data_IF_387942957875
#
_entry.id   IF_387942957875
#
_cell.length_a   1.000
_cell.length_b   1.000
_cell.length_c   1.000
_cell.angle_alpha   90.00
_cell.angle_beta   90.00
_cell.angle_gamma   90.00
#
_symmetry.space_group_name_H-M   'P 1'
#
loop_
_entity.id
_entity.type
_entity.pdbx_description
1 polymer ?
#
# COMPACT_ATOMS: atom_id res chain seq x y z
N UNK A 1 -25.37 -15.82 -4.50
CA UNK A 1 -23.92 -16.27 -4.26
C UNK A 1 -22.71 -15.19 -4.48
N UNK A 2 -22.55 -14.53 -5.65
CA UNK A 2 -21.52 -14.20 -5.65
C UNK A 2 -21.94 -12.42 -5.33
N UNK A 3 -23.01 -12.02 -5.55
CA UNK A 3 -23.06 -10.56 -4.62
C UNK A 3 -23.43 -10.25 -3.44
N UNK A 4 -23.21 -11.86 -2.70
CA UNK A 4 -23.49 -11.79 -1.14
C UNK A 4 -22.03 -11.68 -0.72
N UNK A 5 -20.77 -12.63 -1.37
CA UNK A 5 -19.65 -12.81 -0.96
C UNK A 5 -18.89 -11.31 -0.70
N UNK A 6 -18.08 -11.12 0.23
CA UNK A 6 -17.13 -9.91 0.35
C UNK A 6 -16.59 -9.49 -0.64
N UNK A 7 -15.93 -10.48 -1.90
CA UNK A 7 -15.31 -10.61 -3.34
C UNK A 7 -15.99 -11.51 -4.02
N UNK A 8 -16.62 -10.89 -4.68
CA UNK A 8 -17.41 -12.25 -6.01
C UNK A 8 -16.45 -12.48 -7.14
N UNK A 9 -15.92 -13.28 -7.49
CA UNK A 9 -14.85 -13.94 -8.28
C UNK A 9 -16.20 -15.21 -9.72
N UNK A 10 -16.00 -14.27 -10.25
CA UNK A 10 -16.68 -14.67 -11.67
C UNK A 10 -16.05 -15.21 -12.65
N UNK A 11 -16.26 -16.68 -13.26
CA UNK A 11 -15.47 -17.28 -14.13
C UNK A 11 -16.26 -17.00 -15.86
N UNK A 12 -15.47 -16.27 -16.78
CA UNK A 12 -15.50 -15.71 -17.91
C UNK A 12 -16.08 -17.54 -18.57
N UNK A 13 -17.06 -18.18 -19.01
CA UNK A 13 -17.31 -19.19 -19.38
C UNK A 13 -17.41 -18.97 -21.04
N UNK A 14 -17.49 -20.00 -21.99
CA UNK A 14 -17.57 -20.12 -23.20
C UNK A 14 -19.20 -19.66 -23.69
N UNK A 15 -20.47 -19.96 -22.98
CA UNK A 15 -21.69 -20.33 -23.35
C UNK A 15 -22.28 -19.31 -22.22
N UNK A 16 -21.60 -19.24 -20.96
CA UNK A 16 -22.12 -18.24 -19.92
C UNK A 16 -21.70 -17.32 -19.61
N UNK A 17 -22.08 -15.77 -19.44
CA UNK A 17 -21.01 -14.77 -18.81
C UNK A 17 -21.76 -13.76 -17.58
N UNK A 18 -23.16 -14.31 -17.60
CA UNK A 18 -23.79 -13.48 -16.71
C UNK A 18 -23.05 -13.39 -15.13
N UNK A 19 -22.52 -14.26 -14.66
CA UNK A 19 -22.17 -14.59 -13.19
C UNK A 19 -20.58 -14.11 -13.56
N UNK A 20 -19.57 -13.52 -14.43
CA UNK A 20 -18.60 -12.73 -14.75
C UNK A 20 -18.97 -11.09 -15.10
N UNK A 21 -19.89 -11.01 -15.51
CA UNK A 21 -20.70 -9.79 -15.46
C UNK A 21 -21.41 -9.04 -14.07
N UNK A 22 -22.00 -9.78 -13.58
CA UNK A 22 -22.20 -9.70 -12.20
C UNK A 22 -20.69 -10.04 -10.92
N UNK A 23 -19.93 -10.15 -11.31
CA UNK A 23 -18.77 -10.35 -10.43
C UNK A 23 -18.20 -9.07 -10.64
N UNK A 24 -17.02 -8.64 -8.86
CA UNK A 24 -16.65 -7.95 -8.41
C UNK A 24 -14.59 -7.86 -9.34
N UNK A 25 -14.62 -9.27 -9.55
CA UNK A 25 -13.72 -9.83 -10.43
C UNK A 25 -13.62 -10.74 -11.50
N UNK A 26 -13.53 -10.71 -12.92
CA UNK A 26 -13.73 -11.66 -13.99
C UNK A 26 -12.21 -12.45 -14.38
N UNK A 27 -12.32 -13.83 -14.17
CA UNK A 27 -11.17 -14.35 -14.26
C UNK A 27 -11.19 -15.75 -15.79
N UNK A 28 -10.54 -15.88 -16.32
CA UNK A 28 -10.87 -16.52 -17.51
C UNK A 28 -10.91 -18.13 -17.21
N UNK A 29 -10.43 -18.44 -16.28
CA UNK A 29 -10.13 -20.39 -15.82
C UNK A 29 -9.64 -20.03 -14.19
N UNK A 30 -10.50 -21.32 -13.36
CA UNK A 30 -9.94 -21.37 -11.58
C UNK A 30 -8.88 -21.05 -11.58
N UNK A 31 -7.99 -22.19 -12.58
CA UNK A 31 -6.27 -22.13 -12.01
C UNK A 31 -5.93 -20.80 -11.49
N UNK A 32 -6.33 -19.60 -12.19
CA UNK A 32 -5.66 -18.32 -11.96
C UNK A 32 -6.50 -17.57 -10.78
N UNK A 33 -7.52 -18.42 -9.76
CA UNK A 33 -7.73 -17.57 -8.72
C UNK A 33 -6.31 -17.86 -7.59
N UNK A 34 -5.83 -19.30 -7.90
CA UNK A 34 -4.44 -19.00 -7.02
C UNK A 34 -3.53 -18.02 -7.15
N UNK A 35 -3.16 -17.61 -8.07
CA UNK A 35 -1.94 -16.77 -8.63
C UNK A 35 -3.15 -15.15 -7.86
N UNK A 36 -4.30 -14.43 -8.28
CA UNK A 36 -4.86 -13.92 -7.98
C UNK A 36 -4.77 -13.55 -6.59
N UNK A 37 -4.82 -14.86 -5.53
CA UNK A 37 -5.37 -14.22 -4.28
C UNK A 37 -4.09 -14.43 -3.52
N UNK A 38 -2.73 -15.19 -3.78
CA UNK A 38 -1.82 -15.22 -3.09
C UNK A 38 -0.62 -14.37 -3.41
N UNK A 39 -0.51 -13.65 -4.56
CA UNK A 39 0.20 -13.06 -4.83
C UNK A 39 -0.54 -11.43 -4.73
N UNK A 40 -1.68 -11.24 -5.79
CA UNK A 40 -1.76 -9.87 -5.81
C UNK A 40 -3.26 -9.13 -4.51
N UNK A 41 -3.30 -10.68 -3.91
CA UNK A 41 -4.25 -10.12 -2.61
C UNK A 41 -3.48 -9.67 -1.52
N UNK A 42 -2.25 -10.47 -1.61
CA UNK A 42 -1.26 -10.65 0.00
C UNK A 42 -0.48 -8.89 -0.88
N UNK A 43 -0.16 -8.72 -2.08
CA UNK A 43 0.60 -7.50 -2.11
C UNK A 43 -1.03 -6.26 -1.99
N UNK A 44 -1.76 -6.62 -2.20
CA UNK A 44 -2.99 -5.37 -2.28
C UNK A 44 -3.14 -4.74 -0.67
N UNK A 45 -3.27 -5.83 0.08
CA UNK A 45 -3.33 -6.05 1.52
C UNK A 45 -2.37 -5.32 2.34
N UNK A 46 -1.08 -5.74 1.65
CA UNK A 46 0.03 -5.11 2.50
C UNK A 46 0.61 -3.83 1.84
N UNK A 47 0.26 -3.08 0.74
CA UNK A 47 0.73 -2.12 0.49
C UNK A 47 -0.35 -0.77 0.48
N UNK A 48 -1.87 -1.55 0.51
CA UNK A 48 -2.91 -0.29 1.19
C UNK A 48 -2.64 -0.44 3.14
N UNK A 49 -2.07 -1.33 3.37
CA UNK A 49 -2.22 -1.45 4.93
C UNK A 49 -1.14 0.07 5.39
N UNK A 50 -0.09 -0.40 4.38
CA UNK A 50 1.09 0.49 5.13
C UNK A 50 0.87 2.27 4.30
N UNK A 51 -0.06 2.32 3.36
CA UNK A 51 -0.74 4.06 2.77
C UNK A 51 -1.11 4.01 3.58
N UNK A 52 -2.02 3.57 4.35
CA UNK A 52 -2.97 4.26 5.35
C UNK A 52 -2.61 4.79 6.32
N UNK A 53 -1.04 3.77 7.03
CA UNK A 53 -0.49 3.96 8.15
C UNK A 53 0.43 4.82 7.95
N UNK A 54 0.57 5.15 6.72
CA UNK A 54 1.88 6.27 6.27
C UNK A 54 1.19 7.53 6.06
N UNK A 55 -0.14 7.58 5.66
CA UNK A 55 -1.14 8.85 5.12
C UNK A 55 -1.40 9.50 6.92
N UNK A 56 -1.68 8.53 7.28
CA UNK A 56 -1.85 9.17 9.33
C UNK A 56 -0.76 9.62 9.60
N UNK A 57 0.11 9.24 9.81
CA UNK A 57 1.79 9.44 10.15
C UNK A 57 1.93 10.49 9.63
N UNK A 58 2.24 10.89 8.26
CA UNK A 58 2.50 12.17 7.99
C UNK A 58 1.76 13.70 7.94
N UNK A 59 0.78 13.25 7.77
CA UNK A 59 -0.70 14.20 8.46
C UNK A 59 0.22 14.69 9.82
N UNK A 60 -0.11 13.87 10.70
CA UNK A 60 0.25 14.11 12.41
C UNK A 60 1.18 14.51 12.32
N UNK A 61 2.37 14.05 11.76
CA UNK A 61 3.28 15.13 11.95
C UNK A 61 3.65 16.09 11.87
N UNK A 62 2.82 17.02 10.54
CA UNK A 62 2.68 18.32 10.25
C UNK A 62 1.63 18.96 10.79
N UNK A 63 0.77 18.40 11.19
CA UNK A 63 -0.56 19.62 11.80
C UNK A 63 -0.10 19.48 13.06
N UNK A 64 0.41 18.51 13.95
CA UNK A 64 0.46 18.37 15.29
C UNK A 64 1.52 19.52 15.70
N UNK A 65 2.72 19.98 14.99
CA UNK A 65 3.26 21.27 15.14
C UNK A 65 2.78 22.50 15.35
N UNK A 66 1.28 22.70 14.64
CA UNK A 66 0.72 23.69 14.92
C UNK A 66 0.00 23.56 16.40
N UNK A 67 -0.64 22.24 16.95
CA UNK A 67 -0.74 21.66 18.28
C UNK A 67 0.33 22.38 19.50
N UNK A 68 1.75 21.98 19.28
CA UNK A 68 2.67 22.29 19.87
C UNK A 68 2.86 23.81 19.77
N UNK A 69 2.46 24.80 18.72
CA UNK A 69 2.58 25.84 19.40
C UNK A 69 1.50 26.88 19.86
N UNK A 70 1.01 25.96 19.73
CA UNK A 70 -0.45 26.83 20.59
C UNK A 70 -0.67 27.26 22.01
N UNK A 71 0.45 26.12 22.97
CA UNK A 71 1.26 26.86 23.94
C UNK A 71 1.95 27.96 23.81
N UNK A 72 2.75 28.42 22.79
CA UNK A 72 4.10 29.00 22.82
C UNK A 72 3.06 30.08 22.49
N UNK A 73 2.08 30.39 21.58
CA UNK A 73 0.72 31.54 21.03
C UNK A 73 -0.18 32.14 21.74
N UNK A 74 0.24 31.88 23.14
CA UNK A 74 -1.38 31.45 24.17
C UNK A 74 -2.36 31.26 23.67
N UNK A 75 -2.57 29.92 23.42
CA UNK A 75 -3.84 29.47 22.60
C UNK A 75 -4.55 30.70 21.19
N UNK A 76 -3.58 31.77 20.99
CA UNK A 76 -4.47 32.01 19.88
C UNK A 76 -5.24 31.85 18.61
N UNK A 77 -4.49 30.58 18.55
CA UNK A 77 -5.19 29.75 17.09
C UNK A 77 -3.89 30.52 15.91
N UNK A 78 -2.55 31.27 16.28
CA UNK A 78 -1.61 31.57 15.29
C UNK A 78 -1.13 30.48 14.34
N UNK A 79 -1.18 30.64 13.02
CA UNK A 79 -0.72 29.09 12.16
C UNK A 79 0.98 29.65 11.82
N UNK A 80 1.63 28.64 11.99
CA UNK A 80 3.23 28.41 11.73
C UNK A 80 3.43 28.66 10.35
N UNK A 81 2.57 27.75 9.26
CA UNK A 81 2.90 28.14 7.77
C UNK A 81 2.16 29.00 7.44
N UNK A 82 2.78 29.42 6.10
CA UNK A 82 1.37 29.99 5.39
C UNK A 82 0.13 29.29 4.70
N UNK A 83 -0.94 29.72 4.83
CA UNK A 83 -2.28 29.03 4.49
C UNK A 83 -2.28 28.30 3.28
N UNK A 84 -1.83 28.51 1.90
CA UNK A 84 -1.79 27.56 0.82
C UNK A 84 -0.66 26.32 0.85
N UNK A 85 0.37 27.05 1.51
CA UNK A 85 1.53 26.12 1.42
C UNK A 85 1.48 24.96 2.46
N UNK A 86 0.66 25.48 3.39
CA UNK A 86 -0.37 24.10 4.37
C UNK A 86 -0.97 23.35 3.51
N UNK A 87 -1.87 23.45 2.23
CA UNK A 87 -2.46 22.71 1.55
C UNK A 87 -1.95 22.01 0.53
N UNK A 88 -0.74 22.67 -0.02
CA UNK A 88 0.11 22.24 -1.21
C UNK A 88 0.53 20.69 -0.97
N UNK A 89 1.17 20.97 0.71
CA UNK A 89 1.51 19.31 2.10
C UNK A 89 1.07 18.46 1.39
N UNK A 90 -0.45 18.13 0.92
CA UNK A 90 -0.94 17.23 1.27
C UNK A 90 -1.16 16.87 -0.47
N UNK A 91 -1.39 17.92 -1.22
CA UNK A 91 -2.00 17.80 -2.81
C UNK A 91 -0.63 17.73 -3.91
N UNK A 92 0.25 18.33 -2.99
CA UNK A 92 1.32 18.41 -4.49
C UNK A 92 3.03 17.37 -3.57
N UNK A 93 3.09 17.78 -2.24
CA UNK A 93 4.45 17.52 -1.66
C UNK A 93 4.92 15.90 -1.93
N UNK A 94 3.28 15.56 -0.71
CA UNK A 94 3.06 14.37 0.20
C UNK A 94 2.08 13.62 -0.67
N UNK A 95 1.68 13.50 -1.73
CA UNK A 95 1.13 12.60 -2.00
C UNK A 95 1.38 11.27 -3.42
N UNK A 96 2.57 11.77 -3.32
CA UNK A 96 3.55 10.49 -4.83
C UNK A 96 3.73 9.72 -3.89
N UNK A 97 4.44 9.57 -2.54
CA UNK A 97 5.42 8.64 -1.31
C UNK A 97 4.30 7.62 -1.38
N UNK A 98 2.94 7.86 -1.17
CA UNK A 98 2.37 6.77 -0.44
C UNK A 98 1.60 6.05 -1.90
N UNK A 99 1.67 6.98 -3.20
CA UNK A 99 1.12 6.03 -4.29
C UNK A 99 2.14 5.31 -4.59
N UNK A 100 2.97 5.75 -4.76
CA UNK A 100 4.61 4.98 -5.16
C UNK A 100 4.21 3.64 -4.22
N UNK A 101 4.62 3.38 -3.21
CA UNK A 101 4.15 2.35 -2.39
C UNK A 101 3.56 1.97 -2.04
N UNK A 102 2.03 2.23 -2.88
CA UNK A 102 0.55 1.35 -2.74
C UNK A 102 0.41 0.80 -4.13
N UNK A 103 1.48 0.90 -5.25
CA UNK A 103 1.26 0.25 -6.33
C UNK A 103 2.90 -0.40 -6.67
N UNK A 104 3.96 0.13 -6.52
CA UNK A 104 5.09 -0.23 -6.99
C UNK A 104 5.72 -1.08 -6.03
N UNK A 105 5.53 -1.08 -4.30
CA UNK A 105 6.74 -1.82 -3.76
C UNK A 105 6.24 -2.89 -3.52
N UNK A 106 7.15 -3.42 -3.37
CA UNK A 106 7.01 -5.48 -3.48
C UNK A 106 7.66 -5.93 -2.21
N UNK A 107 7.20 -6.38 -1.00
CA UNK A 107 7.71 -6.73 0.02
C UNK A 107 8.47 -7.91 -0.28
N UNK A 108 7.97 -9.11 -0.97
CA UNK A 108 8.22 -10.32 -1.55
C UNK A 108 8.39 -10.78 -2.87
N UNK A 109 8.74 -11.12 -3.52
CA UNK A 109 8.43 -11.57 -4.95
C UNK A 109 7.18 -12.39 -5.46
N UNK A 110 6.86 -12.39 -6.72
CA UNK A 110 5.44 -13.08 -6.85
C UNK A 110 5.91 -14.32 -6.96
N UNK A 111 6.84 -14.85 -7.27
CA UNK A 111 7.98 -16.01 -7.49
C UNK A 111 7.65 -16.59 -6.08
N UNK A 112 8.25 -16.20 -5.14
CA UNK A 112 7.87 -16.91 -3.50
C UNK A 112 6.72 -16.81 -2.77
N UNK A 113 5.82 -15.54 -3.20
CA UNK A 113 4.38 -15.65 -2.56
C UNK A 113 3.63 -17.07 -3.07
N UNK A 114 3.74 -17.63 -4.55
CA UNK A 114 3.26 -18.33 -4.84
C UNK A 114 3.96 -20.22 -4.45
N UNK A 115 4.92 -19.89 -4.63
CA UNK A 115 6.02 -20.49 -3.50
C UNK A 115 5.37 -21.26 -1.99
N UNK A 116 5.48 -19.87 -1.37
CA UNK A 116 5.01 -20.23 -0.13
C UNK A 116 4.08 -19.64 0.36
N UNK A 117 2.40 -20.29 -0.01
CA UNK A 117 1.12 -20.33 0.19
C UNK A 117 1.17 -20.04 1.81
N UNK A 118 1.55 -20.41 2.60
CA UNK A 118 1.60 -20.39 3.96
C UNK A 118 1.93 -19.27 4.49
N UNK A 119 2.54 -18.03 3.66
CA UNK A 119 2.40 -16.51 3.89
C UNK A 119 1.17 -16.33 3.56
N UNK A 120 0.47 -16.34 2.68
CA UNK A 120 -0.89 -15.74 2.92
C UNK A 120 -1.76 -15.47 4.40
N UNK A 121 -1.64 -16.31 5.06
CA UNK A 121 -1.85 -16.08 6.54
C UNK A 121 -1.44 -15.24 7.27
N UNK A 122 -0.45 -14.57 6.42
CA UNK A 122 0.03 -12.92 7.65
C UNK A 122 -0.94 -11.68 6.87
N UNK A 123 -1.90 -12.50 5.64
CA UNK A 123 -3.17 -11.40 5.73
C UNK A 123 -4.03 -11.82 6.54
N UNK A 124 -4.41 -13.13 6.20
CA UNK A 124 -6.08 -13.56 7.13
C UNK A 124 -5.98 -13.24 8.90
N UNK A 125 -4.47 -12.89 9.23
CA UNK A 125 -4.34 -12.69 10.20
C UNK A 125 -4.58 -11.14 10.92
N UNK A 126 -4.40 -10.32 9.92
CA UNK A 126 -4.06 -9.03 10.02
C UNK A 126 -2.89 -8.42 10.09
N UNK A 127 -1.95 -9.05 10.01
CA UNK A 127 -0.49 -8.63 10.73
C UNK A 127 -0.16 -7.05 10.17
N UNK A 128 -0.76 -6.78 9.02
CA UNK A 128 0.35 -5.39 8.43
C UNK A 128 -1.00 -4.43 9.31
N UNK A 129 -2.18 -4.40 9.39
CA UNK A 129 -3.42 -3.58 10.24
C UNK A 129 -3.84 -4.34 10.93
N UNK A 130 -3.20 -4.11 12.15
CA UNK A 130 -3.60 -4.22 13.21
C UNK A 130 -3.94 -2.69 14.14
N UNK A 131 -4.94 -2.63 14.96
CA UNK A 131 -5.24 -1.04 15.77
C UNK A 131 -4.29 -1.35 16.74
N UNK A 132 -2.99 -1.87 17.32
CA UNK A 132 -1.68 -1.62 18.03
C UNK A 132 -0.55 -1.08 17.09
N UNK A 133 -0.70 -1.72 15.73
CA UNK A 133 -0.02 -1.04 14.77
C UNK A 133 -0.64 0.69 14.38
N UNK A 134 -1.67 0.78 14.16
CA UNK A 134 -1.95 1.99 14.35
C UNK A 134 -1.93 2.64 14.76
N UNK A 135 -2.12 2.79 16.20
CA UNK A 135 -1.83 3.70 17.68
C UNK A 135 0.25 3.92 17.36
N UNK A 136 0.78 3.04 17.52
CA UNK A 136 2.25 2.75 17.32
C UNK A 136 2.55 3.79 15.90
N UNK A 137 1.67 3.96 15.00
CA UNK A 137 1.84 5.00 13.93
C UNK A 137 1.68 6.34 14.07
N UNK A 138 0.21 6.64 15.08
CA UNK A 138 0.07 7.41 15.87
C UNK A 138 0.93 8.17 16.30
N UNK A 139 1.55 7.61 17.28
CA UNK A 139 2.40 8.14 18.61
C UNK A 139 3.91 8.44 17.89
N UNK A 140 3.93 8.02 16.62
CA UNK A 140 5.67 8.18 16.10
C UNK A 140 5.38 9.62 15.83
N UNK A 141 3.75 9.88 14.90
CA UNK A 141 3.97 10.97 14.56
C UNK A 141 4.01 12.01 15.33
N UNK A 142 2.93 11.80 16.62
CA UNK A 142 3.12 12.43 18.30
C UNK A 142 4.65 13.18 18.15
N UNK A 143 5.52 11.97 18.61
CA UNK A 143 6.90 12.17 18.70
C UNK A 143 8.16 12.77 17.63
N UNK A 144 7.45 12.60 16.31
CA UNK A 144 8.80 13.09 15.22
C UNK A 144 7.83 14.84 15.52
N UNK A 145 6.61 14.96 15.80
CA UNK A 145 6.21 16.37 15.64
C UNK A 145 6.95 17.42 16.60
N UNK A 146 6.83 16.73 17.74
CA UNK A 146 7.24 17.43 19.02
C UNK A 146 8.81 17.56 19.33
N UNK A 147 9.63 16.54 18.89
CA UNK A 147 11.31 16.99 18.33
C UNK A 147 11.39 18.07 17.37
N UNK A 148 10.71 17.90 16.05
CA UNK A 148 10.21 18.72 15.23
C UNK A 148 10.43 20.54 16.05
N UNK A 149 9.33 20.30 16.32
CA UNK A 149 8.82 21.55 16.94
C UNK A 149 10.10 22.12 17.78
N UNK A 150 9.90 21.59 19.15
CA UNK A 150 10.95 21.69 20.24
C UNK A 150 12.31 22.40 19.50
N UNK A 151 13.18 21.24 18.91
CA UNK A 151 14.14 21.52 18.14
C UNK A 151 14.49 22.70 17.57
N UNK A 152 13.42 22.91 16.58
CA UNK A 152 13.46 23.79 15.70
C UNK A 152 12.87 25.08 16.58
N UNK A 153 11.95 25.14 17.61
CA UNK A 153 11.96 26.59 18.42
C UNK A 153 13.54 27.25 19.67
N UNK A 154 14.07 25.68 19.72
CA UNK A 154 15.71 26.12 20.57
C UNK A 154 16.37 26.45 19.52
N UNK A 155 16.54 26.57 18.09
CA UNK A 155 17.48 26.73 17.04
C UNK A 155 16.68 28.44 16.90
N UNK A 156 15.91 28.47 17.14
CA UNK A 156 14.89 29.91 16.66
C UNK A 156 15.06 30.71 18.01
N UNK A 157 15.70 30.36 19.19
CA UNK A 157 14.85 31.11 20.03
C UNK A 157 15.42 32.68 19.89
N UNK A 158 14.98 33.91 20.12
CA UNK A 158 15.33 35.00 20.31
C UNK A 158 14.67 35.41 19.03
N UNK A 159 13.84 34.69 17.68
CA UNK A 159 13.81 35.17 16.62
C UNK A 159 15.17 35.07 15.78
N UNK A 160 16.13 34.55 16.23
CA UNK A 160 17.57 33.85 15.45
C UNK A 160 18.21 35.29 14.74
N UNK A 161 18.98 35.79 15.57
CA UNK A 161 19.64 37.18 15.17
C UNK A 161 20.65 36.85 14.02
N UNK A 162 20.48 37.58 12.72
CA UNK A 162 21.13 37.19 11.66
C UNK A 162 22.29 37.95 11.07
N UNK A 163 22.98 37.98 10.65
CA UNK A 163 24.55 38.55 10.31
C UNK A 163 24.66 39.88 10.01
N UNK A 164 23.28 40.35 9.39
CA UNK A 164 22.78 41.40 9.23
C UNK A 164 22.25 42.70 10.24
N UNK A 165 21.91 41.91 11.37
CA UNK A 165 22.21 42.33 12.23
C UNK A 165 20.45 42.13 12.63
N UNK A 166 19.62 42.08 11.93
CA UNK A 166 18.26 41.66 11.72
C UNK A 166 17.95 40.98 12.02
N UNK A 167 16.80 40.21 12.81
CA UNK A 167 15.97 38.95 13.19
C UNK A 167 15.13 38.27 11.90
N UNK A 168 15.32 37.06 12.07
CA UNK A 168 14.67 36.21 11.22
C UNK A 168 13.26 36.34 10.83
N UNK A 169 12.38 36.35 11.62
CA UNK A 169 11.18 36.21 11.36
C UNK A 169 10.43 34.94 11.43
N UNK A 170 8.92 35.09 12.12
CA UNK A 170 7.96 33.76 11.97
C UNK A 170 7.72 33.14 10.86
N UNK A 171 7.30 33.57 9.75
CA UNK A 171 7.61 33.32 8.27
C UNK A 171 8.79 32.16 8.04
N UNK A 172 9.93 33.13 8.30
CA UNK A 172 11.36 32.25 8.53
C UNK A 172 11.41 30.80 8.54
N UNK A 173 11.08 30.65 9.97
CA UNK A 173 11.09 29.85 11.02
C UNK A 173 10.04 28.57 10.45
N UNK A 174 9.12 29.16 10.03
CA UNK A 174 7.89 28.35 9.40
C UNK A 174 8.16 27.69 8.39
N UNK A 175 8.86 28.18 7.37
CA UNK A 175 9.21 27.49 6.04
C UNK A 175 10.67 26.86 6.71
N UNK A 176 11.33 26.96 7.26
CA UNK A 176 12.56 26.21 7.36
C UNK A 176 12.14 24.81 8.69
N UNK A 177 11.07 25.14 9.41
CA UNK A 177 10.28 23.67 9.95
C UNK A 177 9.49 22.79 9.33
N UNK A 178 8.88 23.80 7.58
CA UNK A 178 8.33 23.25 7.14
C UNK A 178 8.97 21.92 6.23
N UNK A 179 9.97 22.36 5.50
CA UNK A 179 11.28 21.77 4.85
C UNK A 179 11.72 20.64 5.81
N UNK A 180 11.71 20.97 7.02
CA UNK A 180 12.39 20.17 8.06
C UNK A 180 11.28 18.71 8.08
N UNK A 181 10.05 18.95 8.30
CA UNK A 181 9.04 18.62 8.31
C UNK A 181 9.15 17.38 7.18
N UNK A 182 8.48 18.21 5.96
CA UNK A 182 8.72 17.15 4.98
C UNK A 182 10.03 16.15 4.55
N UNK A 183 11.60 16.53 4.64
CA UNK A 183 12.07 15.78 4.66
C UNK A 183 12.20 14.78 5.37
N UNK A 184 11.71 14.78 7.31
CA UNK A 184 11.45 14.20 8.12
C UNK A 184 10.47 12.98 7.34
N UNK A 185 9.50 13.54 6.41
CA UNK A 185 8.20 12.39 6.66
C UNK A 185 8.61 11.91 5.05
N UNK A 186 9.28 12.20 4.05
CA UNK A 186 10.08 11.42 2.63
C UNK A 186 11.33 10.56 3.44
N UNK A 187 12.05 10.87 4.46
CA UNK A 187 12.81 10.13 4.43
C UNK A 187 12.24 8.80 5.42
N UNK A 188 11.41 9.37 6.38
CA UNK A 188 9.81 7.75 7.10
C UNK A 188 9.66 6.79 5.66
N UNK A 189 8.91 7.53 4.68
CA UNK A 189 8.72 7.06 3.55
C UNK A 189 9.72 5.73 3.06
N UNK A 190 11.15 6.44 2.26
CA UNK A 190 12.01 5.67 2.25
C UNK A 190 12.99 4.64 3.37
N UNK A 191 12.50 5.18 4.16
CA UNK A 191 12.41 4.02 5.50
C UNK A 191 11.91 2.92 5.15
N UNK A 192 10.66 3.25 5.08
CA UNK A 192 9.53 2.04 4.67
C UNK A 192 9.20 1.22 3.84
N UNK A 193 9.79 1.72 2.54
CA UNK A 193 9.91 0.94 1.05
C UNK A 193 10.77 -0.19 1.26
N UNK A 194 10.48 -1.05 0.64
CA UNK A 194 11.24 -2.64 0.85
C UNK A 194 12.44 -2.52 -1.01
N UNK A 195 11.30 -1.67 -2.02
CA UNK A 195 12.24 -1.47 -3.15
C UNK A 195 12.25 -0.81 -3.55
N UNK A 196 13.61 0.03 -3.92
CA UNK A 196 13.68 1.23 -4.61
C UNK A 196 13.54 0.75 -6.19
N UNK A 197 12.04 1.64 -6.75
CA UNK A 197 12.11 1.48 -8.34
C UNK A 197 12.52 3.31 -8.72
N UNK A 198 12.42 3.39 -10.11
CA UNK A 198 12.84 4.19 -10.74
C UNK A 198 11.50 5.62 -10.45
N UNK A 199 10.29 4.83 -10.01
CA UNK A 199 9.06 5.73 -9.56
C UNK A 199 9.24 5.98 -8.05
N UNK A 200 9.45 4.98 -7.41
CA UNK A 200 9.61 5.38 -5.90
C UNK A 200 11.04 6.40 -5.44
N UNK A 201 11.68 6.83 -6.72
CA UNK A 201 12.81 7.55 -6.54
C UNK A 201 12.46 8.92 -7.17
N UNK A 202 11.70 8.79 -8.14
CA UNK A 202 10.58 10.07 -8.42
C UNK A 202 9.85 10.48 -7.90
N UNK A 203 9.23 9.55 -6.66
CA UNK A 203 8.28 9.64 -5.59
C UNK A 203 8.59 10.72 -4.52
N UNK A 204 9.70 9.91 -4.08
CA UNK A 204 10.50 10.26 -2.75
C UNK A 204 11.73 11.57 -2.64
N UNK A 205 12.76 11.18 -3.07
CA UNK A 205 13.54 12.37 -3.32
C UNK A 205 13.18 13.75 -4.26
N UNK A 206 12.39 13.22 -5.55
CA UNK A 206 11.61 14.06 -6.37
C UNK A 206 10.86 15.08 -5.79
N UNK A 207 10.02 14.73 -4.54
CA UNK A 207 8.59 15.54 -4.09
C UNK A 207 9.54 16.75 -3.28
N UNK A 208 11.29 16.29 -2.54
CA UNK A 208 11.76 16.76 -2.03
C UNK A 208 12.48 18.07 -3.28
N UNK A 209 13.04 17.87 -4.20
CA UNK A 209 13.47 18.12 -4.87
C UNK A 209 12.12 19.19 -5.47
N UNK A 210 11.17 18.55 -5.63
CA UNK A 210 9.47 19.71 -6.66
C UNK A 210 9.42 20.88 -5.20
N UNK A 211 9.32 20.45 -4.02
CA UNK A 211 9.67 21.64 -2.99
C UNK A 211 10.51 22.45 -2.84
N UNK A 212 11.80 22.43 -3.21
CA UNK A 212 13.29 23.22 -3.32
C UNK A 212 12.99 24.07 -4.10
N UNK A 213 12.60 23.33 -5.62
CA UNK A 213 12.32 24.47 -6.62
C UNK A 213 10.81 25.05 -6.39
N UNK A 214 9.92 24.84 -6.35
CA UNK A 214 8.20 24.97 -6.00
C UNK A 214 8.86 26.53 -4.54
N UNK A 215 9.66 26.32 -3.77
CA UNK A 215 9.64 27.61 -2.65
C UNK A 215 10.10 28.61 -3.11
N UNK A 216 10.92 29.06 -3.81
CA UNK A 216 11.35 30.22 -4.47
C UNK A 216 10.66 30.71 -5.95
N UNK A 217 9.66 29.80 -6.23
CA UNK A 217 9.05 30.26 -7.11
C UNK A 217 7.69 30.76 -6.99
N UNK A 218 7.06 29.98 -5.89
CA UNK A 218 5.84 30.45 -5.27
C UNK A 218 6.01 31.27 -4.14
N UNK A 219 7.82 31.63 -3.44
CA UNK A 219 7.87 32.97 -2.51
C UNK A 219 8.08 34.01 -3.22
N UNK A 220 8.67 33.79 -4.47
CA UNK A 220 8.74 35.28 -5.56
C UNK A 220 7.62 35.89 -6.42
N UNK A 221 6.81 34.29 -6.68
CA UNK A 221 5.84 34.98 -7.91
C UNK A 221 4.29 35.25 -7.31
N UNK A 222 3.80 34.96 -5.91
CA UNK A 222 2.78 35.12 -5.08
C UNK A 222 2.84 36.89 -4.80
N UNK A 223 3.93 36.50 -3.84
CA UNK A 223 4.11 38.44 -3.40
C UNK A 223 4.17 39.35 -4.94
N UNK A 224 4.19 39.00 -5.63
CA UNK A 224 4.43 40.13 -6.69
C UNK A 224 2.71 39.86 -7.39
N UNK A 225 1.92 39.10 -7.06
CA UNK A 225 0.67 39.45 -7.79
C UNK A 225 -0.20 39.88 -6.45
N UNK A 226 0.56 40.11 -5.80
CA UNK A 226 -0.64 40.05 -4.45
C UNK A 226 -1.24 39.18 -3.69
N UNK A 227 -0.44 38.08 -3.85
CA UNK A 227 -1.08 36.63 -3.19
C UNK A 227 -0.03 36.06 -2.08
N UNK A 228 -0.77 35.55 -1.30
CA UNK A 228 0.50 35.05 -0.11
C UNK A 228 1.36 36.01 0.63
N UNK A 229 1.24 37.38 0.82
CA UNK A 229 1.86 38.21 0.99
C UNK A 229 2.92 38.30 2.25
N UNK A 230 3.08 37.52 2.72
CA UNK A 230 3.68 36.62 4.19
C UNK A 230 5.03 36.28 3.66
N UNK A 231 5.27 35.87 2.52
CA UNK A 231 6.61 35.53 1.99
C UNK A 231 6.96 36.71 1.14
N UNK A 232 6.64 37.98 1.22
CA UNK A 232 7.63 39.12 0.86
C UNK A 232 8.92 39.41 1.97
N UNK A 233 10.10 39.39 0.84
CA UNK A 233 11.20 39.08 1.81
C UNK A 233 11.77 38.20 2.61
N UNK A 234 10.82 37.04 2.60
CA UNK A 234 11.06 36.15 3.27
C UNK A 234 12.42 35.08 2.74
N UNK A 235 11.86 34.65 1.22
CA UNK A 235 13.20 33.70 0.48
C UNK A 235 14.66 34.34 0.31
N UNK A 236 15.10 35.42 0.29
CA UNK A 236 16.36 35.91 0.33
C UNK A 236 17.05 35.76 1.74
N UNK A 237 15.99 35.51 2.92
CA UNK A 237 16.67 35.53 4.51
C UNK A 237 17.07 33.75 4.45
N UNK A 238 15.95 32.98 3.47
CA UNK A 238 15.78 31.42 4.18
C UNK A 238 17.02 30.95 3.40
N UNK A 239 16.74 30.91 2.39
CA UNK A 239 18.45 30.67 0.96
C UNK A 239 19.81 31.29 1.34
N UNK A 240 19.89 32.18 2.06
CA UNK A 240 21.21 33.36 2.32
C UNK A 240 21.47 32.00 4.35
N UNK A 241 20.62 32.19 4.59
CA UNK A 241 20.87 31.25 5.76
C UNK A 241 21.50 29.80 5.92
N UNK A 242 22.73 29.65 6.76
CA UNK A 242 23.22 28.05 6.63
C UNK A 242 22.59 27.34 7.91
N UNK A 243 21.74 28.09 8.37
CA UNK A 243 20.48 27.07 9.43
C UNK A 243 19.67 26.69 9.04
N UNK A 244 19.07 27.18 8.15
CA UNK A 244 17.95 26.75 6.63
C UNK A 244 18.39 24.92 6.49
N UNK A 245 19.76 24.91 5.95
CA UNK A 245 19.77 23.77 5.39
C UNK A 245 20.47 22.65 6.69
N UNK A 246 21.56 23.14 7.12
CA UNK A 246 21.22 22.34 8.25
C UNK A 246 19.95 21.97 9.10
N UNK A 247 18.71 22.48 9.15
CA UNK A 247 18.14 22.40 9.53
C UNK A 247 17.38 21.04 8.82
N UNK A 248 17.30 21.41 7.25
CA UNK A 248 16.78 20.31 6.45
C UNK A 248 17.25 19.02 6.44
N UNK A 249 18.79 18.96 7.01
CA UNK A 249 19.54 17.50 7.21
C UNK A 249 19.39 16.99 9.02
N UNK A 250 19.96 17.79 9.32
CA UNK A 250 20.37 17.22 10.79
C UNK A 250 18.53 16.75 11.87
N UNK A 251 17.42 17.96 11.17
CA UNK A 251 16.50 17.41 12.15
C UNK A 251 15.72 16.22 11.58
N UNK A 252 15.50 16.11 10.24
CA UNK A 252 14.97 14.47 10.10
C UNK A 252 16.09 13.43 10.54
N UNK A 253 17.52 13.92 10.49
CA UNK A 253 18.61 12.88 10.73
C UNK A 253 17.59 12.10 12.26
N UNK A 254 17.86 13.18 13.21
CA UNK A 254 17.26 12.84 14.70
C UNK A 254 16.24 12.37 14.75
N UNK A 255 15.11 12.65 14.08
CA UNK A 255 13.35 12.45 14.53
C UNK A 255 13.75 10.55 13.93
N UNK A 256 14.74 10.48 12.58
CA UNK A 256 14.27 8.79 11.85
C UNK A 256 15.40 8.12 12.47
N UNK A 257 16.76 8.48 13.40
CA UNK A 257 17.70 7.67 14.00
C UNK A 257 16.94 6.90 14.60
N UNK A 258 16.09 7.02 15.70
CA UNK A 258 14.59 5.53 16.37
C UNK A 258 14.46 4.95 15.39
N UNK A 259 13.48 5.38 14.48
CA UNK A 259 12.93 4.74 13.63
C UNK A 259 13.95 3.64 12.59
N UNK A 260 15.06 4.51 12.24
CA UNK A 260 16.04 3.11 11.61
C UNK A 260 16.29 2.16 12.63
N UNK A 261 16.81 2.58 13.89
CA UNK A 261 17.24 1.86 14.79
C UNK A 261 16.16 0.75 15.21
N UNK A 262 15.31 1.04 15.08
CA UNK A 262 13.82 0.21 15.37
C UNK A 262 13.51 -1.01 13.90
N UNK A 263 13.85 -0.50 13.26
CA UNK A 263 13.45 -1.44 12.00
C UNK A 263 15.19 -2.38 11.86
N UNK A 264 16.04 -1.58 11.99
CA UNK A 264 16.86 -2.88 12.25
C UNK A 264 16.97 -3.54 13.25
N UNK A 265 16.97 -3.41 14.63
CA UNK A 265 16.31 -4.09 15.91
C UNK A 265 15.35 -4.92 15.22
N UNK A 266 13.76 -4.90 15.19
CA UNK A 266 13.01 -5.76 14.47
C UNK A 266 13.66 -6.63 12.77
N UNK A 267 14.74 -6.43 12.27
CA UNK A 267 14.77 -6.87 11.30
C UNK A 267 16.28 -8.27 11.51
N UNK A 268 16.95 -7.77 13.10
CA UNK A 268 18.29 -8.67 13.83
C UNK A 268 17.73 -9.61 14.55
N UNK A 269 16.88 -8.91 15.16
CA UNK A 269 16.52 -9.69 16.96
C UNK A 269 14.96 -10.50 17.13
N UNK A 270 14.08 -9.92 15.82
CA UNK A 270 12.92 -10.26 15.88
C UNK A 270 12.35 -10.28 14.23
N UNK A 271 12.79 -11.13 13.52
CA UNK A 271 12.40 -11.50 12.37
C UNK A 271 11.20 -11.90 12.30
N UNK A 272 10.03 -12.05 11.32
CA UNK A 272 8.99 -12.17 11.44
C UNK A 272 8.68 -13.06 9.99
N UNK A 273 8.19 -14.42 9.50
CA UNK A 273 8.16 -15.12 8.61
C UNK A 273 8.73 -14.69 7.29
N UNK A 274 7.84 -13.44 6.87
CA UNK A 274 8.18 -12.38 5.61
C UNK A 274 9.77 -12.38 5.95
N UNK A 275 10.44 -11.81 7.11
CA UNK A 275 11.95 -11.45 6.60
C UNK A 275 12.83 -12.94 6.89
N UNK A 276 12.23 -13.83 7.15
CA UNK A 276 13.19 -15.12 6.48
C UNK A 276 12.76 -15.61 5.05
N UNK A 277 12.13 -14.98 4.42
CA UNK A 277 11.46 -15.60 2.88
C UNK A 277 12.61 -14.26 2.43
N UNK A 278 12.48 -13.11 2.71
CA UNK A 278 13.12 -11.87 1.95
C UNK A 278 14.45 -12.59 2.04
N UNK A 279 15.17 -13.13 3.03
CA UNK A 279 16.33 -13.53 2.95
C UNK A 279 16.88 -14.58 1.97
N UNK A 280 15.82 -15.45 2.23
CA UNK A 280 15.98 -16.60 1.49
C UNK A 280 15.76 -15.86 -0.54
N UNK A 281 15.61 -14.80 -0.68
CA UNK A 281 15.29 -14.04 -1.50
C UNK A 281 16.71 -13.61 -2.25
N UNK A 282 17.41 -12.73 -0.88
CA UNK A 282 18.42 -12.02 -1.75
C UNK A 282 19.43 -13.32 -1.43
N UNK A 283 19.56 -14.15 -0.96
CA UNK A 283 21.01 -14.92 -0.79
C UNK A 283 20.65 -16.35 -1.88
N UNK A 284 19.67 -16.51 -2.25
CA UNK A 284 18.61 -17.33 -3.44
C UNK A 284 19.42 -18.69 -2.41
N UNK A 285 18.74 -18.45 -1.65
CA UNK A 285 19.21 -20.09 -0.25
C UNK A 285 18.58 -20.91 -0.96
N UNK A 286 18.82 -22.11 -1.12
CA UNK A 286 18.45 -23.73 -1.16
C UNK A 286 17.03 -23.83 -0.77
N UNK A 287 16.33 -24.26 -0.68
CA UNK A 287 14.95 -24.26 0.30
C UNK A 287 15.12 -26.00 -0.05
N UNK A 288 15.97 -26.51 1.54
CA UNK A 288 15.91 -27.40 2.08
C UNK A 288 14.41 -28.12 2.28
N UNK A 289 13.40 -28.68 1.66
CA UNK A 289 12.04 -29.20 2.03
C UNK A 289 12.53 -30.29 2.71
N UNK A 290 12.12 -30.48 3.97
CA UNK A 290 12.06 -31.31 4.92
C UNK A 290 11.41 -33.09 4.04
N UNK A 291 11.58 -34.18 4.46
CA UNK A 291 11.24 -35.04 3.73
C UNK A 291 9.83 -35.45 4.49
N UNK A 292 8.63 -34.68 4.07
CA UNK A 292 7.28 -35.00 4.67
C UNK A 292 7.19 -36.51 4.66
N UNK A 293 7.42 -37.67 4.37
CA UNK A 293 7.51 -38.90 3.94
C UNK A 293 6.61 -39.69 5.00
N UNK A 294 7.24 -39.19 6.55
CA UNK A 294 7.29 -39.79 7.70
C UNK A 294 5.53 -38.81 8.29
N UNK A 295 5.76 -38.22 7.78
CA UNK A 295 4.32 -37.14 8.50
C UNK A 295 3.02 -37.64 7.70
N UNK A 296 3.25 -37.86 6.02
CA UNK A 296 2.51 -38.38 5.27
C UNK A 296 2.43 -40.08 5.30
N UNK A 297 3.07 -40.79 5.71
CA UNK A 297 2.80 -42.43 6.53
C UNK A 297 1.76 -42.30 7.68
N UNK A 298 2.36 -41.12 8.53
CA UNK A 298 1.05 -40.95 9.77
C UNK A 298 0.13 -40.57 9.56
N UNK A 299 -0.10 -39.73 8.50
CA UNK A 299 -1.22 -39.18 8.37
C UNK A 299 -2.43 -40.17 6.97
N UNK A 300 -1.53 -41.16 6.10
CA UNK A 300 -2.09 -42.04 5.64
C UNK A 300 -2.90 -43.55 6.31
N UNK A 301 -1.79 -43.71 7.78
CA UNK A 301 -2.52 -44.71 9.19
C UNK A 301 -3.34 -43.66 9.58
N UNK A 302 -4.13 -42.89 9.71
CA UNK A 302 -5.11 -41.76 10.65
C UNK A 302 -6.39 -42.06 9.14
N UNK A 303 -5.95 -41.48 8.29
CA UNK A 303 -6.76 -41.06 6.88
C UNK A 303 -7.18 -42.64 6.24
N UNK A 304 -6.27 -43.82 7.00
CA UNK A 304 -6.88 -45.25 6.43
C UNK A 304 -8.52 -45.06 6.83
N UNK A 305 -8.88 -44.56 7.55
CA UNK A 305 -9.84 -45.16 8.68
C UNK A 305 -11.20 -44.84 7.74
N UNK A 306 -11.01 -43.37 6.58
CA UNK A 306 -12.52 -42.97 6.27
C UNK A 306 -11.97 -43.07 4.91
N UNK A 307 -12.56 -44.14 3.80
CA UNK A 307 -13.35 -44.02 2.60
C UNK A 307 -12.90 -43.75 1.43
N UNK A 308 -11.36 -43.86 1.10
CA UNK A 308 -10.62 -43.16 -0.20
C UNK A 308 -10.44 -45.13 -0.97
N UNK A 309 -10.47 -46.84 -0.48
CA UNK A 309 -9.75 -47.40 -0.68
C UNK A 309 -11.39 -48.42 -1.24
N UNK A 310 -11.83 -47.94 -1.37
CA UNK A 310 -13.38 -49.05 -1.40
C UNK A 310 -14.75 -48.15 -2.68
N UNK A 311 -13.88 -46.45 -3.32
CA UNK A 311 -14.61 -46.15 -4.16
C UNK A 311 -14.17 -46.53 -5.58
N UNK A 312 -15.45 -46.98 -6.32
CA UNK A 312 -15.67 -47.08 -7.59
C UNK A 312 -14.99 -46.29 -8.30
N UNK A 313 -15.22 -45.36 -7.96
CA UNK A 313 -15.48 -43.45 -9.34
C UNK A 313 -16.98 -43.77 -9.88
N UNK A 314 -17.85 -44.15 -9.39
CA UNK A 314 -19.36 -44.18 -10.34
C UNK A 314 -19.95 -42.97 -10.27
N UNK A 315 -19.65 -42.46 -11.28
CA UNK A 315 -20.81 -40.87 -11.84
C UNK A 315 -21.62 -40.73 -13.39
N UNK A 316 -22.38 -41.14 -12.75
CA UNK A 316 -23.70 -40.77 -14.47
C UNK A 316 -24.52 -39.46 -13.80
N UNK A 317 -23.94 -38.56 -14.86
CA UNK A 317 -24.54 -37.00 -14.68
C UNK A 317 -26.42 -37.10 -15.73
N UNK A 318 -26.86 -38.21 -16.21
CA UNK A 318 -28.27 -38.37 -16.05
C UNK A 318 -29.50 -38.44 -15.03
N UNK A 319 -30.10 -36.81 -15.84
CA UNK A 319 -31.58 -37.01 -14.72
C UNK A 319 -32.42 -37.46 -15.91
N UNK A 320 -33.66 -38.08 -14.59
CA UNK A 320 -34.37 -38.90 -14.81
C UNK A 320 -35.28 -38.08 -15.92
N UNK A 321 -35.61 -36.47 -16.02
CA UNK A 321 -36.28 -35.65 -16.95
C UNK A 321 -35.80 -35.94 -18.34
N UNK A 322 -34.64 -36.59 -18.71
CA UNK A 322 -34.07 -36.15 -19.57
C UNK A 322 -34.66 -37.24 -21.46
N UNK A 323 -35.76 -37.91 -21.26
CA UNK A 323 -36.38 -38.23 -21.85
C UNK A 323 -35.67 -39.32 -23.22
N UNK A 324 -34.86 -39.96 -22.68
CA UNK A 324 -33.99 -40.75 -23.49
C UNK A 324 -34.64 -41.88 -24.15
N UNK A 325 -35.97 -41.93 -23.96
CA UNK A 325 -36.42 -43.24 -24.48
C UNK A 325 -37.60 -42.46 -25.52
N UNK A 326 -38.03 -41.07 -25.03
CA UNK A 326 -38.37 -40.35 -26.22
C UNK A 326 -37.67 -39.78 -27.45
N UNK A 327 -36.67 -39.56 -27.06
CA UNK A 327 -35.13 -39.18 -28.20
C UNK A 327 -34.73 -40.37 -28.58
N UNK A 328 -34.17 -41.83 -28.36
CA UNK A 328 -34.34 -42.84 -28.98
C UNK A 328 -35.38 -43.28 -30.10
N UNK A 329 -36.59 -43.15 -30.00
CA UNK A 329 -38.20 -43.33 -30.90
C UNK A 329 -38.18 -42.52 -31.48
N UNK A 330 -37.68 -41.04 -31.56
CA UNK A 330 -38.02 -39.98 -32.37
C UNK A 330 -36.96 -39.99 -33.68
N UNK A 331 -36.19 -40.45 -33.76
CA UNK A 331 -34.79 -39.85 -34.45
C UNK A 331 -34.75 -41.07 -35.94
N UNK A 332 -34.32 -40.73 -37.10
CA UNK A 332 -34.13 -41.71 -38.06
C UNK A 332 -32.79 -41.09 -38.61
N UNK A 333 -31.49 -41.66 -38.57
CA UNK A 333 -30.64 -40.95 -39.20
C UNK A 333 -30.43 -41.37 -40.47
N UNK A 334 -31.39 -42.06 -41.58
CA UNK A 334 -31.16 -42.57 -42.77
C UNK A 334 -31.71 -41.61 -43.32
N UNK A 335 -32.85 -40.84 -43.20
CA UNK A 335 -33.25 -39.57 -43.87
C UNK A 335 -32.93 -38.28 -43.87
N UNK A 336 -32.79 -37.44 -45.40
CA UNK A 336 -32.21 -36.47 -45.11
C UNK A 336 -33.42 -35.02 -44.68
N UNK A 337 -32.44 -34.07 -44.60
CA UNK A 337 -32.98 -32.82 -44.08
C UNK A 337 -34.74 -32.87 -45.35
N UNK A 338 -35.63 -31.73 -44.22
CA UNK A 338 -36.65 -31.58 -45.03
C UNK A 338 -36.48 -30.46 -46.38
N UNK A 339 -37.22 -30.01 -46.90
CA UNK A 339 -37.07 -28.95 -48.14
C UNK A 339 -37.12 -27.61 -47.04
N UNK A 340 -36.92 -27.63 -45.78
CA UNK A 340 -36.84 -26.08 -45.12
C UNK A 340 -35.67 -26.63 -43.83
N UNK A 341 -34.67 -27.35 -44.21
CA UNK A 341 -33.53 -27.77 -43.35
C UNK A 341 -33.29 -28.11 -41.82
N UNK A 342 -34.85 -28.70 -41.74
CA UNK A 342 -35.26 -29.17 -40.49
C UNK A 342 -35.50 -30.79 -40.75
N UNK A 343 -34.11 -31.49 -39.68
CA UNK A 343 -34.64 -32.91 -39.72
C UNK A 343 -36.05 -33.41 -39.08
N UNK A 344 -36.83 -33.83 -39.86
CA UNK A 344 -38.17 -34.44 -39.63
C UNK A 344 -38.32 -35.70 -38.86
N UNK A 345 -39.30 -35.59 -37.66
CA UNK A 345 -38.78 -36.29 -36.65
C UNK A 345 -39.72 -38.16 -37.43
N UNK A 346 -39.61 -38.73 -36.99
CA UNK A 346 -39.26 -40.33 -37.21
C UNK A 346 -41.33 -40.92 -36.97
N UNK A 347 -41.29 -39.91 -36.08
CA UNK A 347 -43.05 -40.35 -35.98
C UNK A 347 -44.29 -39.38 -36.67
N UNK A 348 -45.40 -40.24 -37.43
CA UNK A 348 -46.24 -39.69 -38.12
C UNK A 348 -47.23 -38.42 -36.62
N UNK A 349 -47.11 -37.31 -37.00
CA UNK A 349 -47.76 -36.65 -36.37
C UNK A 349 -49.48 -36.88 -36.38
N UNK A 350 -50.18 -37.68 -35.26
CA UNK A 350 -51.72 -37.98 -35.42
C UNK A 350 -52.62 -36.53 -34.69
#
# INVERSE_FOLDING_TARGET
MIQAAHVGVGISGVEGLQAARSADVAIGQFRFLRKLLLVHGAWSYSRISRVILYSYYKNITLYMTQFWYSFQNAFSGEVIYESWTLSFYNVLFTVLPPFAMGIFDQYISARLLDRYPQLYQLGQKGVFFKKHSFWAWILNGFFHSLILYIVSQLIFLWDLPMADGKVAGHWVWGEALYTAVLATVLGKAALITNIWTKYTFIAIPGSMFLWLVFLPAYGYAAPAIGFSREYYGTIPVLFKSPIFYLMAVVLPCVCLLRDYAWKYAKRMYYPQHYHHVQEIQKYNVQDYRPRMEQFQKAIRKVRQVQRMRKQRGYAFSQADDGGQMRVLNAYDTTRSRGRYGEMASSRPMA
#
